data_IF_516264199816
#
_entry.id   IF_516264199816
#
_cell.length_a   1.000
_cell.length_b   1.000
_cell.length_c   1.000
_cell.angle_alpha   90.00
_cell.angle_beta   90.00
_cell.angle_gamma   90.00
#
_symmetry.space_group_name_H-M   'P 1'
#
loop_
_entity.id
_entity.type
_entity.pdbx_description
1 polymer ?
#
# COMPACT_ATOMS: atom_id res chain seq x y z
N UNK A 1 11.17 46.81 -19.10
CA UNK A 1 10.49 45.63 -19.23
C UNK A 1 11.05 44.38 -18.82
N UNK A 2 10.42 44.28 -17.59
CA UNK A 2 11.21 42.29 -17.14
C UNK A 2 10.24 41.54 -17.89
N UNK A 3 11.26 40.97 -18.82
CA UNK A 3 10.18 39.88 -19.25
C UNK A 3 10.22 39.03 -18.56
N UNK A 4 8.54 38.76 -17.59
CA UNK A 4 8.17 37.47 -16.98
C UNK A 4 8.39 36.03 -17.67
N UNK A 5 9.55 35.47 -17.52
CA UNK A 5 10.03 34.40 -17.19
C UNK A 5 8.85 33.17 -16.70
N UNK A 6 7.89 33.39 -16.96
CA UNK A 6 6.71 31.94 -17.46
C UNK A 6 7.88 30.92 -16.62
N UNK A 7 7.58 30.02 -15.88
CA UNK A 7 8.11 29.03 -15.25
C UNK A 7 8.19 27.62 -15.88
N UNK A 8 8.69 26.96 -16.69
CA UNK A 8 8.17 26.18 -17.13
C UNK A 8 7.62 25.06 -16.58
N UNK A 9 6.42 24.47 -17.40
CA UNK A 9 5.65 23.34 -16.95
C UNK A 9 6.05 21.92 -16.33
N UNK A 10 5.84 21.88 -14.98
CA UNK A 10 6.15 21.31 -14.16
C UNK A 10 6.56 19.86 -14.71
N UNK A 11 7.34 18.62 -14.86
CA UNK A 11 7.38 17.16 -15.56
C UNK A 11 6.82 16.51 -14.44
N UNK A 12 6.01 15.34 -14.74
CA UNK A 12 5.70 14.13 -13.87
C UNK A 12 6.13 13.61 -12.67
N UNK A 13 7.32 13.95 -13.06
CA UNK A 13 8.36 13.47 -11.42
C UNK A 13 7.90 14.61 -10.57
N UNK A 14 8.29 16.15 -10.98
CA UNK A 14 8.28 16.75 -9.94
C UNK A 14 6.93 17.37 -9.46
N UNK A 15 5.70 16.45 -10.05
CA UNK A 15 4.59 16.99 -9.65
C UNK A 15 4.14 15.77 -8.48
N UNK A 16 4.91 14.47 -8.79
CA UNK A 16 4.94 13.09 -7.62
C UNK A 16 5.88 13.81 -6.30
N UNK A 17 6.71 14.06 -6.44
CA UNK A 17 7.39 15.12 -5.35
C UNK A 17 7.02 15.94 -4.76
N UNK A 18 6.38 16.61 -5.44
CA UNK A 18 5.47 17.64 -4.29
C UNK A 18 4.41 17.18 -3.75
N UNK A 19 3.70 16.45 -4.51
CA UNK A 19 2.26 15.43 -3.67
C UNK A 19 2.72 15.06 -2.94
N UNK A 20 4.21 13.99 -2.41
CA UNK A 20 4.34 13.31 -1.92
C UNK A 20 4.66 14.14 -0.65
N UNK A 21 5.45 15.31 -0.91
CA UNK A 21 6.25 16.12 0.08
C UNK A 21 4.56 16.82 0.67
N UNK A 22 3.39 17.19 0.39
CA UNK A 22 2.29 17.98 0.64
C UNK A 22 2.22 16.66 1.67
N UNK A 23 1.82 15.12 0.91
CA UNK A 23 0.90 14.37 2.26
C UNK A 23 1.95 14.53 3.74
N UNK A 24 3.56 14.07 3.54
CA UNK A 24 4.15 14.18 4.59
C UNK A 24 3.90 15.30 5.86
N UNK A 25 4.07 16.43 4.82
CA UNK A 25 3.14 17.92 5.80
C UNK A 25 1.95 17.49 6.66
N UNK A 26 0.72 17.03 5.76
CA UNK A 26 -0.13 16.40 6.22
C UNK A 26 -0.07 15.39 7.49
N UNK A 27 1.05 15.06 7.59
CA UNK A 27 1.13 13.72 8.81
C UNK A 27 0.99 12.68 8.07
N UNK A 28 1.07 12.22 6.38
CA UNK A 28 0.85 10.88 5.69
C UNK A 28 2.38 10.30 5.84
N UNK A 29 2.03 8.75 6.57
CA UNK A 29 3.09 7.84 7.30
C UNK A 29 2.98 6.98 5.96
N UNK A 30 4.20 7.03 5.31
CA UNK A 30 4.39 5.66 3.98
C UNK A 30 4.94 4.76 4.37
N UNK A 31 3.94 3.34 4.63
CA UNK A 31 4.99 1.98 4.86
C UNK A 31 4.67 1.31 3.92
N UNK A 32 5.91 0.73 3.54
CA UNK A 32 6.29 0.05 2.15
C UNK A 32 6.42 -1.49 3.28
N UNK A 33 5.44 -2.45 2.90
CA UNK A 33 5.68 -3.80 3.45
C UNK A 33 5.78 -4.97 2.08
N UNK A 34 6.39 -5.87 2.60
CA UNK A 34 6.88 -6.96 1.03
C UNK A 34 5.75 -8.11 1.59
N UNK A 35 4.92 -8.36 0.67
CA UNK A 35 3.95 -9.41 1.07
C UNK A 35 4.53 -11.09 -0.38
N UNK A 36 4.78 -11.99 0.74
CA UNK A 36 5.18 -13.15 -0.02
C UNK A 36 3.49 -13.90 -0.29
N UNK A 37 3.93 -13.77 -1.60
CA UNK A 37 2.37 -14.00 -2.39
C UNK A 37 2.15 -15.19 -1.96
N UNK A 38 2.66 -16.77 -1.92
CA UNK A 38 2.02 -17.92 -1.70
C UNK A 38 1.59 -17.86 -0.21
N UNK A 39 2.01 -17.19 0.92
CA UNK A 39 1.68 -17.17 1.95
C UNK A 39 0.29 -16.15 2.04
N UNK A 40 0.07 -15.38 1.05
CA UNK A 40 -0.98 -14.91 1.22
C UNK A 40 -2.09 -15.32 0.40
N UNK A 41 -1.90 -16.04 -0.71
CA UNK A 41 -2.75 -16.84 -0.91
C UNK A 41 -3.12 -18.18 0.27
N UNK A 42 -2.76 -19.04 0.82
CA UNK A 42 -3.06 -19.26 1.53
C UNK A 42 -3.88 -18.59 2.32
N UNK A 43 -3.51 -17.30 2.93
CA UNK A 43 -4.74 -16.41 3.91
C UNK A 43 -5.82 -16.40 3.22
N UNK A 44 -5.76 -15.75 2.04
CA UNK A 44 -7.20 -15.85 1.01
C UNK A 44 -7.79 -16.96 1.21
N UNK A 45 -7.61 -18.36 0.87
CA UNK A 45 -8.27 -19.58 0.97
C UNK A 45 -8.43 -20.04 2.07
N UNK A 46 -8.04 -19.95 3.49
CA UNK A 46 -8.73 -19.46 4.55
C UNK A 46 -10.18 -18.94 5.27
N UNK A 47 -9.96 -17.75 4.85
CA UNK A 47 -11.05 -16.77 4.74
C UNK A 47 -12.16 -17.13 3.99
N UNK A 48 -11.90 -17.90 2.39
CA UNK A 48 -13.09 -18.09 1.84
C UNK A 48 -13.61 -19.79 2.71
N UNK A 49 -12.96 -20.20 3.34
CA UNK A 49 -13.14 -22.21 4.35
C UNK A 49 -14.08 -20.92 5.12
N UNK A 50 -14.44 -19.89 6.09
CA UNK A 50 -14.48 -19.32 6.95
C UNK A 50 -13.71 -19.80 8.22
N UNK A 51 -12.22 -20.20 7.79
CA UNK A 51 -11.46 -20.10 9.19
C UNK A 51 -11.37 -19.01 9.95
N UNK A 52 -11.10 -18.78 11.10
CA UNK A 52 -10.67 -17.79 12.03
C UNK A 52 -9.28 -17.35 11.08
N UNK A 53 -8.94 -15.71 11.96
CA UNK A 53 -8.00 -15.34 11.38
C UNK A 53 -6.60 -15.26 12.59
N UNK A 54 -5.77 -16.47 12.03
CA UNK A 54 -4.57 -17.27 12.80
C UNK A 54 -3.49 -17.03 12.36
N UNK A 55 -2.92 -16.27 11.69
CA UNK A 55 -1.60 -15.85 10.79
C UNK A 55 -0.14 -16.24 11.54
N UNK A 56 -0.02 -16.23 13.08
CA UNK A 56 0.79 -16.90 13.99
C UNK A 56 1.62 -17.96 13.55
N UNK A 57 0.77 -19.38 12.61
CA UNK A 57 1.58 -20.53 12.64
C UNK A 57 2.18 -20.52 11.03
N UNK A 58 1.86 -19.63 10.43
CA UNK A 58 2.50 -19.44 8.78
C UNK A 58 3.71 -19.39 8.72
N UNK A 59 4.17 -19.53 7.40
CA UNK A 59 5.96 -19.12 7.04
C UNK A 59 5.71 -17.59 7.31
N UNK A 60 4.73 -16.48 7.32
CA UNK A 60 4.93 -15.76 6.93
C UNK A 60 3.75 -14.99 7.47
N UNK A 61 3.75 -14.69 8.61
CA UNK A 61 2.47 -14.35 9.30
C UNK A 61 1.78 -13.16 8.83
N UNK A 62 2.76 -12.00 8.72
CA UNK A 62 1.97 -10.54 8.00
C UNK A 62 1.34 -10.64 6.59
N UNK A 63 2.02 -11.46 5.52
CA UNK A 63 1.70 -11.99 4.40
C UNK A 63 0.44 -13.31 4.40
N UNK A 64 0.08 -13.31 5.77
CA UNK A 64 -1.24 -14.34 5.43
C UNK A 64 -2.32 -13.84 5.99
N UNK A 65 -2.01 -13.12 7.48
CA UNK A 65 -2.82 -11.85 7.62
C UNK A 65 -3.42 -10.65 6.60
N UNK A 66 -3.00 -10.12 5.40
CA UNK A 66 -2.65 -9.64 4.30
C UNK A 66 -4.20 -10.19 3.66
N UNK A 67 -4.00 -11.54 3.09
CA UNK A 67 -4.46 -11.83 2.21
C UNK A 67 -5.79 -12.59 2.91
N UNK A 68 -5.94 -13.15 4.31
CA UNK A 68 -7.21 -13.01 4.93
C UNK A 68 -8.28 -12.01 5.10
N UNK A 69 -7.61 -11.06 5.16
CA UNK A 69 -8.19 -9.37 5.79
C UNK A 69 -9.02 -9.16 4.31
N UNK A 70 -7.81 -9.03 3.37
CA UNK A 70 -8.29 -8.94 1.72
C UNK A 70 -9.46 -9.49 1.58
N UNK A 71 -10.14 -10.73 1.53
CA UNK A 71 -10.95 -11.66 1.18
C UNK A 71 -11.96 -11.38 2.22
N UNK A 72 -12.08 -10.93 3.56
CA UNK A 72 -13.07 -10.65 4.18
C UNK A 72 -13.60 -9.03 3.90
N UNK A 73 -13.20 -8.01 3.19
CA UNK A 73 -13.37 -6.96 2.87
C UNK A 73 -13.84 -6.87 1.39
N UNK A 74 -14.55 -8.09 0.28
CA UNK A 74 -14.62 -8.60 -0.29
C UNK A 74 -16.78 -8.90 -0.30
N UNK A 75 -16.76 -9.42 0.63
CA UNK A 75 -18.50 -10.34 1.06
C UNK A 75 -18.91 -8.97 1.36
#
# INVERSE_FOLDING_TARGET
MTEDSKPAPRTSNERQRDLKARRIAEGYKHTTVWIHTETEQEGKQAARDGQPLKPMESKDPLSWAAGWISEKGKQ
#
